data_IF_935932039320
#
_entry.id   IF_935932039320
#
_cell.length_a   1.000
_cell.length_b   1.000
_cell.length_c   1.000
_cell.angle_alpha   90.00
_cell.angle_beta   90.00
_cell.angle_gamma   90.00
#
_symmetry.space_group_name_H-M   'P 1'
#
loop_
_entity.id
_entity.type
_entity.pdbx_description
1 polymer ?
#
# COMPACT_ATOMS: atom_id res chain seq x y z
N UNK A 1 3.40 42.48 -3.68
CA UNK A 1 3.76 41.21 -4.63
C UNK A 1 2.86 40.54 -5.48
N UNK A 2 2.94 40.94 -7.06
CA UNK A 2 2.85 40.46 -8.45
C UNK A 2 2.65 38.45 -8.37
N UNK A 3 1.10 38.51 -7.78
CA UNK A 3 0.99 36.49 -8.17
C UNK A 3 1.67 36.56 -9.85
N UNK A 4 2.24 36.43 -10.21
CA UNK A 4 2.30 36.09 -11.50
C UNK A 4 1.65 34.71 -11.96
N UNK A 5 0.25 34.80 -12.55
CA UNK A 5 -0.39 34.13 -12.79
C UNK A 5 -0.18 33.26 -13.85
N UNK A 6 0.90 32.56 -14.36
CA UNK A 6 1.35 32.09 -15.97
C UNK A 6 -0.09 31.06 -15.61
N UNK A 7 -0.94 31.19 -16.66
CA UNK A 7 -2.06 30.05 -17.41
C UNK A 7 -1.25 28.75 -17.52
N UNK A 8 -1.60 27.84 -16.76
CA UNK A 8 -1.53 26.56 -17.39
C UNK A 8 -1.60 26.29 -19.11
N UNK A 9 -0.57 26.23 -19.88
CA UNK A 9 -0.33 26.36 -21.13
C UNK A 9 -0.83 24.86 -21.82
N UNK A 10 -0.52 23.75 -20.82
CA UNK A 10 -1.10 22.15 -21.25
C UNK A 10 -1.99 21.38 -20.04
N UNK A 11 -2.40 20.50 -20.81
CA UNK A 11 -2.97 19.60 -19.70
C UNK A 11 -2.41 17.49 -19.93
N UNK A 12 -2.20 17.13 -19.11
CA UNK A 12 -1.72 16.16 -18.15
C UNK A 12 -2.79 14.88 -17.89
N UNK A 13 -2.59 13.98 -18.20
CA UNK A 13 -2.85 12.80 -18.19
C UNK A 13 -2.22 11.29 -17.93
N UNK A 14 -2.53 10.82 -16.79
CA UNK A 14 -1.62 9.74 -17.00
C UNK A 14 -2.31 8.28 -16.60
N UNK A 15 -1.77 7.21 -17.46
CA UNK A 15 -2.87 6.29 -17.10
C UNK A 15 -1.61 4.75 -17.08
N UNK A 16 -2.29 3.83 -16.27
CA UNK A 16 -1.34 2.30 -16.88
C UNK A 16 -2.71 1.57 -17.48
N UNK A 17 -1.83 0.65 -17.89
CA UNK A 17 -2.02 -0.48 -19.26
C UNK A 17 -2.62 -1.62 -18.18
N UNK A 18 -3.12 -1.43 -16.84
CA UNK A 18 -3.41 -2.65 -16.06
C UNK A 18 -5.14 -2.74 -16.22
N UNK A 19 -5.38 -4.13 -16.72
CA UNK A 19 -6.96 -4.50 -16.65
C UNK A 19 -7.15 -4.72 -15.44
N UNK A 20 -8.69 -4.55 -15.97
CA UNK A 20 -9.78 -4.50 -14.52
C UNK A 20 -9.78 -3.80 -13.09
N UNK A 21 -10.49 -4.08 -12.23
CA UNK A 21 -10.56 -2.76 -10.90
C UNK A 21 -10.42 -3.56 -9.73
N UNK A 22 -9.12 -4.06 -9.51
CA UNK A 22 -8.77 -4.94 -7.97
C UNK A 22 -8.29 -4.16 -7.20
N UNK A 23 -8.56 -4.46 -5.53
CA UNK A 23 -8.11 -3.17 -4.65
C UNK A 23 -6.52 -3.55 -4.44
N UNK A 24 -6.04 -4.41 -4.77
CA UNK A 24 -4.58 -4.89 -5.43
C UNK A 24 -4.46 -5.99 -6.19
N UNK A 25 -3.18 -5.47 -7.05
CA UNK A 25 -2.61 -6.41 -8.08
C UNK A 25 -1.14 -7.27 -7.34
N UNK A 26 -1.45 -8.62 -7.78
CA UNK A 26 -0.83 -9.66 -7.74
C UNK A 26 0.59 -9.08 -8.52
N UNK A 27 2.02 -9.96 -8.54
CA UNK A 27 2.91 -9.47 -9.33
C UNK A 27 2.91 -9.66 -10.82
N UNK A 28 2.25 -11.02 -10.63
CA UNK A 28 1.82 -11.63 -12.55
C UNK A 28 1.06 -10.80 -13.29
N UNK A 29 0.25 -9.80 -12.44
CA UNK A 29 -0.47 -8.53 -12.89
C UNK A 29 0.24 -7.72 -13.38
N UNK A 30 1.19 -7.23 -13.27
CA UNK A 30 2.61 -5.97 -13.20
C UNK A 30 3.88 -6.56 -14.48
N UNK A 31 3.95 -7.65 -14.61
CA UNK A 31 4.75 -7.87 -15.96
C UNK A 31 5.44 -7.40 -16.74
N UNK A 32 4.17 -6.64 -17.69
CA UNK A 32 4.52 -5.49 -18.72
C UNK A 32 3.83 -4.59 -17.92
N UNK A 33 3.92 -3.99 -16.87
CA UNK A 33 3.56 -2.87 -16.46
C UNK A 33 3.83 -1.30 -17.44
N UNK A 34 3.29 -1.22 -17.87
CA UNK A 34 3.38 0.30 -17.94
C UNK A 34 2.45 1.77 -18.09
N UNK A 35 3.13 2.64 -18.04
CA UNK A 35 1.99 4.30 -18.06
C UNK A 35 2.08 4.64 -19.36
N UNK A 36 1.54 5.26 -19.86
CA UNK A 36 1.45 6.47 -20.92
C UNK A 36 0.66 7.75 -20.24
N UNK A 37 1.77 8.69 -20.29
CA UNK A 37 1.23 10.26 -20.00
C UNK A 37 0.76 11.25 -21.31
N UNK A 38 -0.53 11.23 -21.40
CA UNK A 38 -0.89 12.05 -22.59
C UNK A 38 -0.88 13.57 -22.46
N UNK A 39 -0.52 14.25 -23.25
CA UNK A 39 -0.34 15.88 -23.29
C UNK A 39 -1.25 16.15 -24.40
N UNK A 40 -2.22 17.69 -23.55
CA UNK A 40 -2.62 18.22 -24.62
C UNK A 40 -2.15 19.84 -24.29
N UNK A 41 -2.16 20.55 -25.65
CA UNK A 41 -2.59 21.87 -25.31
C UNK A 41 -3.98 22.17 -24.66
N UNK A 42 -4.36 22.91 -24.34
CA UNK A 42 -5.76 23.84 -23.97
C UNK A 42 -6.51 23.81 -24.83
N UNK A 43 -6.44 24.14 -25.94
CA UNK A 43 -7.89 23.41 -26.78
C UNK A 43 -7.74 22.06 -27.57
N UNK A 44 -7.17 21.05 -26.81
CA UNK A 44 -7.18 19.38 -26.87
C UNK A 44 -6.01 19.03 -28.01
N UNK A 45 -5.38 19.79 -28.79
CA UNK A 45 -4.90 19.33 -29.52
C UNK A 45 -3.31 18.65 -29.05
N UNK A 46 -2.90 17.68 -29.62
CA UNK A 46 -1.11 16.51 -28.70
C UNK A 46 -0.28 17.46 -28.70
N UNK A 47 0.49 17.53 -27.85
CA UNK A 47 1.35 18.38 -27.50
C UNK A 47 2.37 17.87 -27.40
N UNK A 48 3.67 17.87 -28.71
CA UNK A 48 4.76 17.61 -29.26
C UNK A 48 5.90 18.01 -28.39
N UNK A 49 6.90 16.89 -28.07
CA UNK A 49 8.34 18.09 -27.08
C UNK A 49 8.39 18.49 -25.80
N UNK A 50 7.09 17.76 -25.31
CA UNK A 50 7.13 18.44 -23.98
C UNK A 50 8.14 17.16 -23.03
N UNK A 51 8.89 17.69 -22.18
CA UNK A 51 9.52 17.04 -21.34
C UNK A 51 9.17 16.45 -20.02
N UNK A 52 8.93 15.24 -19.83
CA UNK A 52 8.23 14.39 -18.87
C UNK A 52 9.72 13.55 -18.04
N UNK A 53 9.72 14.09 -16.99
CA UNK A 53 10.55 13.30 -15.41
C UNK A 53 9.33 12.38 -15.15
N UNK A 54 9.20 11.14 -14.57
CA UNK A 54 9.00 10.37 -14.04
C UNK A 54 9.85 9.41 -12.46
N UNK A 55 9.00 9.60 -12.06
CA UNK A 55 9.47 8.90 -10.60
C UNK A 55 8.38 7.49 -10.37
N UNK A 56 8.84 6.77 -9.38
CA UNK A 56 8.18 5.39 -8.96
C UNK A 56 8.24 5.66 -7.28
N UNK A 57 7.53 5.78 -6.60
CA UNK A 57 7.37 5.81 -5.05
C UNK A 57 6.77 4.86 -4.58
N UNK A 58 7.44 3.56 -3.80
CA UNK A 58 6.69 2.27 -3.20
C UNK A 58 6.92 2.26 -1.62
N UNK A 59 5.86 2.40 -1.13
CA UNK A 59 5.80 2.94 -0.01
C UNK A 59 4.84 1.58 0.90
N UNK A 60 5.19 1.44 2.02
CA UNK A 60 4.10 0.36 2.90
C UNK A 60 2.85 0.15 2.48
N UNK A 61 2.19 -0.63 2.57
CA UNK A 61 0.64 -0.51 2.17
C UNK A 61 -0.09 -0.87 3.51
N UNK A 62 -1.32 -0.32 3.55
CA UNK A 62 -2.05 -0.67 4.97
C UNK A 62 -3.24 -0.91 3.80
N UNK A 63 -3.81 -2.48 4.58
CA UNK A 63 -5.13 -3.09 4.02
C UNK A 63 -5.88 -2.31 4.23
N UNK A 64 -7.24 -1.03 3.22
CA UNK A 64 -8.09 -0.93 4.09
C UNK A 64 -9.40 -1.17 3.27
N UNK A 65 -10.23 -1.33 4.37
CA UNK A 65 -11.88 -1.59 2.79
C UNK A 65 -13.39 0.07 3.40
N UNK A 66 -13.46 0.00 2.29
CA UNK A 66 -14.27 1.32 2.60
C UNK A 66 -15.47 0.87 2.60
N UNK A 67 -16.10 -0.39 2.70
CA UNK A 67 -17.33 -0.87 2.48
C UNK A 67 -17.67 -1.43 3.99
N UNK A 68 -18.42 -2.43 4.21
CA UNK A 68 -18.68 -3.18 5.46
C UNK A 68 -17.83 -3.35 6.36
N UNK A 69 -16.27 -3.68 6.16
CA UNK A 69 -14.95 -3.88 6.73
C UNK A 69 -14.13 -3.37 6.90
N UNK A 70 -14.71 -1.63 6.48
CA UNK A 70 -13.69 -0.53 7.23
C UNK A 70 -13.56 -0.44 8.50
N UNK A 71 -14.15 -0.73 9.55
CA UNK A 71 -13.81 -1.42 10.85
C UNK A 71 -12.88 -2.16 11.64
N UNK A 72 -12.57 -3.36 10.62
CA UNK A 72 -11.66 -4.10 10.47
C UNK A 72 -10.30 -3.69 10.30
N UNK A 73 -9.57 -4.13 10.70
CA UNK A 73 -7.82 -4.00 11.17
C UNK A 73 -7.16 -5.31 10.21
N UNK A 74 -6.59 -5.16 9.47
CA UNK A 74 -5.97 -6.26 8.66
C UNK A 74 -4.69 -5.77 8.80
N UNK A 75 -4.18 -7.02 9.30
CA UNK A 75 -2.29 -7.06 9.19
C UNK A 75 -1.84 -7.98 7.69
N UNK A 76 -0.19 -7.34 7.78
CA UNK A 76 0.23 -7.78 6.63
C UNK A 76 1.50 -8.15 7.44
N UNK A 77 2.03 -9.30 7.45
CA UNK A 77 3.15 -9.79 7.92
C UNK A 77 4.13 -9.22 7.18
N UNK A 78 3.90 -9.56 6.06
CA UNK A 78 5.25 -8.87 4.69
C UNK A 78 5.04 -7.15 4.74
N UNK A 79 4.85 -6.38 5.36
CA UNK A 79 4.52 -5.19 5.62
C UNK A 79 6.35 -4.94 5.16
N UNK A 80 6.43 -3.52 4.30
CA UNK A 80 8.00 -3.16 4.22
C UNK A 80 7.97 -1.94 5.17
N UNK A 81 9.34 -1.47 5.78
CA UNK A 81 9.65 -1.11 6.82
C UNK A 81 9.75 0.23 6.47
N UNK A 82 10.33 0.68 4.99
CA UNK A 82 10.67 1.97 4.86
C UNK A 82 9.83 2.19 2.83
N UNK A 83 9.89 2.98 2.82
CA UNK A 83 9.39 4.05 1.34
C UNK A 83 11.11 3.97 0.36
N UNK A 84 10.72 3.49 -0.50
CA UNK A 84 11.77 3.59 -1.49
C UNK A 84 11.22 4.75 -2.89
N UNK A 85 12.40 5.14 -3.27
CA UNK A 85 12.14 6.34 -4.67
C UNK A 85 13.06 5.66 -5.33
N UNK A 86 12.32 5.25 -6.90
CA UNK A 86 13.31 5.22 -7.87
C UNK A 86 12.96 6.36 -8.75
N UNK A 87 14.02 7.00 -9.32
CA UNK A 87 14.04 7.78 -10.49
C UNK A 87 14.12 6.85 -12.17
N UNK A 88 12.88 7.38 -12.83
CA UNK A 88 12.64 6.05 -13.94
C UNK A 88 13.48 6.84 -15.03
N UNK A 89 13.45 8.22 -14.95
CA UNK A 89 14.56 8.95 -15.85
C UNK A 89 13.76 10.13 -17.01
N UNK A 90 14.07 10.94 -17.91
CA UNK A 90 13.20 11.56 -18.70
C UNK A 90 12.66 11.18 -19.92
N UNK A 91 11.78 11.59 -20.42
CA UNK A 91 10.77 11.20 -21.60
C UNK A 91 10.30 12.42 -22.20
N UNK A 92 10.19 12.45 -23.75
CA UNK A 92 9.70 13.51 -24.38
C UNK A 92 8.32 12.77 -25.36
N UNK A 93 7.40 14.23 -25.41
CA UNK A 93 6.35 13.57 -25.94
C UNK A 93 6.45 13.56 -27.57
N UNK A 94 5.55 12.62 -27.88
CA UNK A 94 6.09 11.89 -29.31
C UNK A 94 4.47 13.07 -30.04
N UNK A 95 4.53 12.70 -32.08
CA UNK A 95 3.72 13.60 -32.70
C UNK A 95 2.28 13.15 -32.13
N UNK A 96 1.82 12.37 -31.37
CA UNK A 96 0.73 12.57 -30.34
C UNK A 96 0.43 12.68 -29.20
N UNK A 97 1.60 13.38 -28.65
CA UNK A 97 1.52 14.23 -27.31
C UNK A 97 1.46 13.43 -26.36
N UNK A 98 2.12 11.16 -26.61
CA UNK A 98 2.41 10.85 -26.02
C UNK A 98 4.02 10.71 -25.23
N UNK A 99 3.92 9.94 -24.17
CA UNK A 99 5.26 8.85 -23.52
C UNK A 99 4.83 8.24 -22.94
N UNK A 100 5.64 6.68 -22.78
CA UNK A 100 5.56 5.96 -22.38
C UNK A 100 6.57 5.32 -21.15
N UNK A 101 6.21 4.66 -20.02
CA UNK A 101 7.07 4.73 -18.88
C UNK A 101 6.89 3.00 -18.98
N UNK A 102 7.91 2.39 -19.20
CA UNK A 102 7.82 1.31 -18.15
C UNK A 102 8.79 1.14 -17.17
N UNK A 103 7.71 0.52 -16.36
CA UNK A 103 8.22 -0.45 -15.28
C UNK A 103 9.08 -1.18 -14.99
N UNK A 104 10.17 -1.46 -14.54
CA UNK A 104 10.69 -2.69 -14.18
C UNK A 104 10.41 -3.40 -12.98
N UNK A 105 9.15 -3.97 -12.73
CA UNK A 105 9.09 -4.67 -11.48
C UNK A 105 10.13 -5.74 -11.00
N UNK A 106 10.94 -5.86 -11.87
CA UNK A 106 11.97 -6.57 -10.78
C UNK A 106 12.72 -5.70 -9.60
N UNK A 107 12.56 -4.49 -9.79
CA UNK A 107 13.05 -3.72 -9.13
C UNK A 107 11.91 -3.51 -7.88
N UNK A 108 11.02 -3.99 -7.77
CA UNK A 108 9.86 -3.86 -6.90
C UNK A 108 10.12 -4.73 -5.72
N UNK A 109 10.10 -4.55 -4.52
CA UNK A 109 10.05 -5.39 -3.67
C UNK A 109 8.95 -6.50 -3.60
N UNK A 110 8.74 -7.66 -2.83
CA UNK A 110 8.08 -8.75 -2.73
C UNK A 110 7.36 -8.61 -1.31
N UNK A 111 6.90 -7.10 -0.97
CA UNK A 111 6.60 -7.04 0.38
C UNK A 111 5.12 -6.54 -0.39
N UNK A 112 3.71 -6.17 -0.13
CA UNK A 112 2.66 -5.21 0.13
C UNK A 112 3.04 -4.17 -0.14
N UNK A 113 2.83 -3.30 -1.09
CA UNK A 113 3.64 -1.33 -1.56
C UNK A 113 2.35 -1.17 -2.18
N UNK A 114 2.16 0.27 -1.91
CA UNK A 114 1.58 1.26 -2.18
C UNK A 114 2.44 1.63 -3.53
N UNK A 115 2.77 1.84 -4.81
CA UNK A 115 2.87 2.07 -5.61
C UNK A 115 2.41 3.62 -6.34
N UNK A 116 3.13 4.64 -6.03
CA UNK A 116 3.00 6.05 -6.63
C UNK A 116 3.83 6.32 -7.98
N UNK A 117 3.09 6.13 -8.83
CA UNK A 117 4.07 6.94 -10.02
C UNK A 117 3.52 8.25 -10.10
N UNK A 118 4.90 9.12 -10.16
CA UNK A 118 4.99 10.72 -10.34
C UNK A 118 5.50 11.10 -12.11
N UNK A 119 4.63 12.14 -12.43
CA UNK A 119 4.81 12.18 -13.51
C UNK A 119 5.34 14.03 -13.95
N UNK A 120 6.26 14.62 -13.98
CA UNK A 120 6.04 16.26 -14.02
C UNK A 120 6.39 16.05 -15.42
N UNK A 121 5.32 16.97 -15.88
CA UNK A 121 5.87 17.61 -17.51
C UNK A 121 6.04 19.11 -17.09
N UNK A 122 6.70 19.07 -18.39
CA UNK A 122 7.74 20.66 -18.51
C UNK A 122 6.70 20.55 -19.97
N UNK A 123 6.22 21.91 -19.79
CA UNK A 123 6.07 22.49 -21.46
C UNK A 123 7.29 22.45 -22.11
N UNK A 124 7.33 22.71 -23.65
CA UNK A 124 8.26 22.60 -24.69
C UNK A 124 9.26 24.07 -24.39
N UNK A 125 8.56 25.02 -23.64
CA UNK A 125 9.55 26.29 -23.53
C UNK A 125 10.15 26.37 -21.99
N UNK A 126 9.44 25.15 -21.18
CA UNK A 126 10.03 25.26 -19.92
C UNK A 126 9.15 26.42 -18.87
N UNK A 127 8.30 27.10 -19.17
CA UNK A 127 7.36 27.64 -18.54
C UNK A 127 6.60 27.80 -17.27
N UNK A 128 6.11 25.87 -17.42
CA UNK A 128 4.93 25.66 -17.00
C UNK A 128 5.38 24.29 -16.46
N UNK A 129 4.78 23.51 -15.30
CA UNK A 129 4.84 22.34 -15.48
C UNK A 129 3.60 21.69 -14.69
N UNK A 130 3.14 20.47 -15.20
CA UNK A 130 1.91 19.86 -14.60
C UNK A 130 2.70 18.55 -14.20
N UNK A 131 2.33 18.03 -12.47
CA UNK A 131 2.32 16.84 -11.68
C UNK A 131 1.07 16.35 -11.96
N UNK A 132 1.36 15.06 -12.70
CA UNK A 132 0.48 14.23 -12.62
C UNK A 132 0.27 12.90 -11.76
N UNK A 133 -0.16 12.27 -11.29
CA UNK A 133 0.14 11.06 -10.10
C UNK A 133 -0.95 10.02 -10.61
N UNK A 134 -0.75 8.60 -10.04
CA UNK A 134 -1.49 7.27 -9.91
C UNK A 134 -1.01 6.63 -9.24
N UNK A 135 -1.75 5.64 -8.30
CA UNK A 135 -1.56 4.97 -7.06
C UNK A 135 -2.19 3.79 -7.20
N UNK A 136 -1.51 2.84 -7.23
CA UNK A 136 -1.47 1.18 -7.16
C UNK A 136 -1.26 0.63 -6.43
N UNK A 137 -1.92 -0.52 -5.83
CA UNK A 137 -1.97 -1.22 -4.50
C UNK A 137 -1.12 -2.89 -5.15
N UNK A 138 0.08 -3.43 -4.69
CA UNK A 138 0.40 -4.38 -4.78
C UNK A 138 1.00 -5.63 -3.73
N UNK A 139 0.19 -6.39 -3.99
CA UNK A 139 0.73 -7.63 -2.59
C UNK A 139 0.77 -8.94 -3.14
N UNK A 140 1.83 -9.70 -2.90
CA UNK A 140 2.04 -11.16 -3.48
C UNK A 140 0.62 -12.09 -2.28
N UNK A 141 0.01 -11.71 -1.79
CA UNK A 141 -1.22 -12.00 -1.01
C UNK A 141 -2.61 -12.16 -1.99
N UNK A 142 -3.13 -13.68 -2.20
CA UNK A 142 -4.32 -14.09 -2.31
C UNK A 142 -5.36 -13.35 -1.70
N UNK A 143 -5.02 -13.38 -0.32
CA UNK A 143 -6.16 -12.82 0.70
C UNK A 143 -5.72 -11.98 2.07
N UNK A 144 -5.83 -11.34 2.64
CA UNK A 144 -5.42 -10.81 3.91
C UNK A 144 -7.10 -11.17 4.94
N UNK A 145 -6.35 -11.33 6.24
CA UNK A 145 -6.71 -11.63 6.99
C UNK A 145 -7.51 -10.36 8.14
N UNK A 146 -8.74 -10.13 8.23
CA UNK A 146 -9.01 -8.91 9.27
C UNK A 146 -9.38 -9.29 10.54
N UNK A 147 -9.48 -8.46 11.32
CA UNK A 147 -10.08 -8.89 12.72
C UNK A 147 -10.89 -7.07 13.23
N UNK A 148 -11.65 -7.64 13.84
CA UNK A 148 -12.80 -6.19 14.46
C UNK A 148 -12.95 -6.82 16.10
N UNK A 149 -12.68 -6.09 16.88
CA UNK A 149 -13.18 -6.54 18.44
C UNK A 149 -13.77 -5.22 19.04
N UNK A 150 -14.83 -5.34 19.98
CA UNK A 150 -15.12 -4.41 20.80
C UNK A 150 -14.61 -4.12 22.77
N UNK A 151 -13.62 -5.04 22.25
CA UNK A 151 -12.71 -5.60 23.86
C UNK A 151 -11.35 -4.59 23.62
N UNK A 152 -11.16 -3.67 24.99
CA UNK A 152 -9.51 -3.73 25.10
C UNK A 152 -8.71 -4.75 24.64
N UNK A 153 -8.29 -4.92 23.99
CA UNK A 153 -7.61 -6.75 23.92
C UNK A 153 -5.88 -6.16 24.78
N UNK A 154 -5.51 -4.65 25.29
CA UNK A 154 -4.13 -4.31 25.86
C UNK A 154 -4.63 -4.20 27.52
N UNK A 155 -5.60 -4.89 27.53
CA UNK A 155 -6.15 -4.58 29.13
C UNK A 155 -7.56 -5.21 29.19
N UNK A 156 -7.22 -6.59 29.26
CA UNK A 156 -8.42 -7.95 29.67
C UNK A 156 -7.95 -7.85 31.14
N UNK A 157 -9.35 -7.94 32.16
CA UNK A 157 -9.66 -8.34 33.58
C UNK A 157 -9.66 -9.36 33.64
N UNK A 158 -9.32 -10.36 34.63
CA UNK A 158 -9.34 -11.74 34.61
C UNK A 158 -10.73 -12.71 34.55
N UNK A 159 -11.90 -12.02 34.58
CA UNK A 159 -13.13 -12.46 34.16
C UNK A 159 -13.84 -11.73 33.06
N UNK A 160 -12.74 -11.06 32.14
CA UNK A 160 -13.93 -10.69 31.07
C UNK A 160 -12.97 -11.18 29.93
N UNK A 161 -13.91 -11.83 28.90
CA UNK A 161 -14.59 -11.87 27.86
C UNK A 161 -14.08 -11.61 26.74
N UNK A 162 -12.74 -11.61 26.27
CA UNK A 162 -12.62 -10.60 24.64
C UNK A 162 -13.45 -11.35 23.57
N UNK A 163 -14.09 -10.91 22.35
CA UNK A 163 -14.69 -11.47 21.19
C UNK A 163 -14.19 -10.38 20.52
N UNK A 164 -13.83 -11.45 19.41
CA UNK A 164 -12.97 -11.01 18.16
C UNK A 164 -14.04 -11.36 16.45
N UNK A 165 -14.54 -10.83 15.70
CA UNK A 165 -14.99 -10.87 14.59
C UNK A 165 -13.73 -10.93 13.58
N UNK A 166 -13.46 -12.05 13.21
CA UNK A 166 -12.32 -12.73 11.80
C UNK A 166 -13.39 -12.82 10.61
N UNK A 167 -12.48 -12.35 9.59
CA UNK A 167 -12.88 -12.43 8.31
C UNK A 167 -11.89 -12.43 7.14
N UNK A 168 -11.28 -12.69 6.11
CA UNK A 168 -10.38 -13.19 5.63
C UNK A 168 -11.02 -12.54 4.53
N UNK A 169 -10.64 -11.56 3.12
CA UNK A 169 -11.08 -11.23 1.95
C UNK A 169 -9.60 -10.88 0.57
N UNK A 170 -10.27 -11.65 -0.22
CA UNK A 170 -9.64 -11.14 -1.86
C UNK A 170 -9.04 -10.13 -2.16
N UNK A 171 -8.29 -9.70 -2.94
CA UNK A 171 -8.39 -9.05 -3.89
C UNK A 171 -9.16 -8.08 -4.77
N UNK A 172 -10.30 -8.59 -4.34
CA UNK A 172 -12.00 -7.98 -4.87
C UNK A 172 -12.80 -7.89 -3.51
N UNK A 173 -12.05 -7.67 -2.58
CA UNK A 173 -13.08 -7.27 -1.09
C UNK A 173 -13.96 -8.25 -1.02
N UNK A 174 -13.89 -9.63 -1.66
CA UNK A 174 -14.63 -10.52 -1.30
C UNK A 174 -14.56 -11.28 -0.27
N UNK A 175 -15.49 -12.29 0.35
CA UNK A 175 -15.03 -13.22 1.29
C UNK A 175 -14.27 -14.17 0.86
N UNK A 176 -12.92 -14.68 1.39
CA UNK A 176 -11.82 -15.74 1.22
C UNK A 176 -12.11 -16.73 2.01
N UNK A 177 -12.19 -18.41 1.97
CA UNK A 177 -11.92 -19.27 2.74
C UNK A 177 -10.23 -19.75 2.58
N UNK A 178 -9.88 -19.06 4.15
CA UNK A 178 -8.35 -19.61 4.38
C UNK A 178 -8.40 -20.88 4.83
N UNK A 179 -9.10 -21.58 5.31
CA UNK A 179 -9.31 -23.26 6.10
C UNK A 179 -8.96 -22.42 7.08
N UNK A 180 -8.45 -23.99 7.95
CA UNK A 180 -8.12 -24.22 9.73
C UNK A 180 -6.95 -22.54 9.84
N UNK A 181 -7.05 -22.14 10.60
CA UNK A 181 -6.11 -20.61 11.76
C UNK A 181 -5.86 -21.37 12.46
N UNK A 182 -4.56 -21.39 13.25
CA UNK A 182 -3.68 -21.35 14.47
C UNK A 182 -4.05 -20.03 15.20
N UNK A 183 -4.96 -20.46 16.21
CA UNK A 183 -5.06 -19.10 17.59
C UNK A 183 -4.10 -19.41 18.59
N UNK A 184 -3.37 -18.85 19.17
CA UNK A 184 -2.50 -18.29 20.39
C UNK A 184 -2.49 -16.91 21.19
N UNK A 185 -3.03 -17.49 22.03
CA UNK A 185 -3.11 -16.19 23.01
C UNK A 185 -2.06 -16.42 24.09
N UNK A 186 -1.82 -15.22 24.02
CA UNK A 186 -0.23 -14.76 25.01
C UNK A 186 -0.46 -13.63 25.73
N UNK A 187 0.01 -13.89 26.95
CA UNK A 187 0.35 -12.92 27.87
C UNK A 187 1.34 -12.40 27.78
N UNK A 188 1.43 -10.40 27.50
CA UNK A 188 2.50 -9.87 27.19
C UNK A 188 2.66 -8.92 28.78
N UNK A 189 3.76 -9.25 28.96
CA UNK A 189 4.32 -7.70 30.22
C UNK A 189 5.59 -7.46 29.84
N UNK A 190 5.49 -6.36 30.33
CA UNK A 190 6.67 -5.21 29.94
C UNK A 190 7.54 -5.37 31.37
N UNK A 191 8.90 -6.18 31.63
CA UNK A 191 9.59 -5.66 32.68
C UNK A 191 11.25 -5.13 32.23
N UNK A 192 11.38 -4.21 33.30
CA UNK A 192 12.97 -3.25 32.86
C UNK A 192 13.94 -4.34 33.16
N UNK A 193 14.57 -4.51 31.78
CA UNK A 193 16.06 -5.07 32.23
C UNK A 193 17.23 -4.44 32.21
N UNK A 194 18.19 -5.06 32.64
CA UNK A 194 19.65 -4.32 32.33
C UNK A 194 20.34 -4.95 30.78
N UNK A 195 20.39 -3.98 30.50
CA UNK A 195 21.20 -4.30 28.65
C UNK A 195 22.00 -3.57 28.16
N UNK A 196 23.00 -4.56 28.16
CA UNK A 196 24.55 -3.55 27.52
C UNK A 196 24.35 -3.01 25.74
N UNK A 197 23.99 -1.93 26.02
CA UNK A 197 24.05 -1.23 24.45
C UNK A 197 25.66 -0.28 24.03
N UNK A 198 25.93 -0.46 23.17
CA UNK A 198 27.29 0.35 22.90
C UNK A 198 28.37 0.04 24.03
N UNK A 199 28.51 -0.91 24.91
CA UNK A 199 29.78 -1.14 25.57
C UNK A 199 29.07 -0.57 26.88
N UNK A 200 27.82 0.30 27.06
CA UNK A 200 27.43 0.97 28.03
C UNK A 200 25.88 -0.02 28.93
N UNK A 201 25.37 -0.25 30.01
CA UNK A 201 24.58 -1.00 30.51
C UNK A 201 23.38 0.18 30.81
N UNK A 202 22.35 0.21 30.21
CA UNK A 202 20.55 0.80 30.51
C UNK A 202 19.61 -0.03 30.68
N UNK A 203 19.26 0.24 31.86
CA UNK A 203 17.84 0.02 31.98
C UNK A 203 16.94 0.11 30.72
N UNK A 204 16.46 -0.97 29.85
CA UNK A 204 15.42 -0.77 28.72
C UNK A 204 14.00 -1.32 29.24
N UNK A 205 13.12 -1.37 28.97
CA UNK A 205 11.62 -2.32 29.02
C UNK A 205 11.86 -3.57 27.86
N UNK A 206 11.86 -4.67 28.08
CA UNK A 206 11.50 -6.05 27.19
C UNK A 206 10.56 -6.47 27.78
N UNK A 207 9.76 -6.56 26.23
CA UNK A 207 8.25 -7.59 26.28
C UNK A 207 8.33 -9.16 26.62
N UNK A 208 8.26 -9.76 27.48
CA UNK A 208 8.37 -10.80 27.93
C UNK A 208 6.54 -11.38 27.29
N UNK A 209 6.90 -12.17 27.06
CA UNK A 209 5.29 -13.63 26.38
C UNK A 209 5.22 -14.70 26.84
N UNK A 210 3.99 -14.83 27.46
CA UNK A 210 4.14 -15.96 28.03
C UNK A 210 2.84 -16.86 27.44
N UNK A 211 2.66 -17.98 26.74
CA UNK A 211 1.39 -18.17 25.82
C UNK A 211 0.84 -18.99 26.79
N UNK A 212 -0.84 -18.87 26.82
CA UNK A 212 -1.68 -18.82 28.05
C UNK A 212 -2.33 -19.94 27.34
N UNK A 213 -2.64 -20.01 26.23
CA UNK A 213 -3.69 -20.96 24.96
C UNK A 213 -3.10 -21.19 23.66
N UNK A 214 -3.73 -22.50 23.46
CA UNK A 214 -3.35 -22.66 21.83
C UNK A 214 -4.71 -23.54 21.38
N UNK A 215 -5.07 -23.05 19.83
CA UNK A 215 -6.39 -23.49 19.54
C UNK A 215 -6.43 -23.52 18.11
N UNK A 216 -7.47 -24.08 17.30
CA UNK A 216 -7.69 -23.87 15.96
C UNK A 216 -9.52 -23.14 15.72
N UNK A 217 -9.21 -22.68 14.53
CA UNK A 217 -10.49 -22.17 13.84
C UNK A 217 -10.65 -22.35 12.58
N UNK A 218 -12.03 -22.55 12.03
CA UNK A 218 -12.09 -22.26 10.78
C UNK A 218 -12.89 -21.29 9.93
N UNK A 219 -11.86 -21.13 9.48
CA UNK A 219 -12.42 -19.94 8.25
C UNK A 219 -13.02 -20.02 7.00
N UNK A 220 -14.38 -20.39 6.52
CA UNK A 220 -14.89 -20.88 5.60
C UNK A 220 -15.52 -19.78 4.63
N UNK A 221 -15.11 -18.33 4.46
CA UNK A 221 -15.33 -17.35 4.11
C UNK A 221 -16.74 -16.92 4.38
N UNK A 222 -16.81 -16.99 5.77
CA UNK A 222 -18.09 -16.24 6.58
C UNK A 222 -17.10 -15.55 7.62
N UNK A 223 -17.78 -14.62 8.32
CA UNK A 223 -17.74 -13.99 9.71
C UNK A 223 -17.21 -14.80 10.95
N UNK A 224 -16.29 -15.38 11.35
CA UNK A 224 -16.37 -15.89 12.50
C UNK A 224 -16.26 -15.24 13.71
N UNK A 225 -16.68 -15.60 14.20
CA UNK A 225 -17.14 -15.16 15.82
C UNK A 225 -16.11 -15.89 16.78
N UNK A 226 -14.97 -15.23 17.40
CA UNK A 226 -14.22 -15.87 18.37
C UNK A 226 -14.25 -15.46 19.80
N UNK A 227 -14.58 -16.09 20.56
CA UNK A 227 -14.24 -15.80 22.13
C UNK A 227 -13.00 -16.48 22.74
N UNK A 228 -12.18 -15.56 23.26
CA UNK A 228 -11.33 -15.70 24.15
C UNK A 228 -11.45 -15.35 25.87
#
# INVERSE_FOLDING_TARGET
YVMDFTPDTIKAKLENNLTGVKKWYGREDLQDLAYTVTVENLFGSPAMGNTVKARLIASPMQFAFDNEYKDFIFYDAGKAEKSNVQELGSFVTDKEGKADIKIDVNAIGYESLALTLQAEVFDAQGASNILVKDLLYVSPLSAVLGYKTQSNLAFLTQQEKASLEIIALDMFAKPYAMGELAVELYQSDFVKSLVKVNGKYQYTKVRREKLLSTGSAQLNGELLHFSL
#
